data_IF_791212962014
#
_entry.id   IF_791212962014
#
_cell.length_a   1.000
_cell.length_b   1.000
_cell.length_c   1.000
_cell.angle_alpha   90.00
_cell.angle_beta   90.00
_cell.angle_gamma   90.00
#
_symmetry.space_group_name_H-M   'P 1'
#
loop_
_entity.id
_entity.type
_entity.pdbx_description
1 polymer ?
#
# COMPACT_ATOMS: atom_id res chain seq x y z
N UNK A 1 4.01 5.77 1.73
CA UNK A 1 5.24 5.03 1.66
C UNK A 1 4.75 3.75 0.76
N UNK A 2 5.87 3.30 0.20
CA UNK A 2 5.34 1.72 -0.62
C UNK A 2 7.30 1.40 -0.75
N UNK A 3 7.84 1.01 1.09
CA UNK A 3 8.96 1.06 1.20
C UNK A 3 10.15 2.32 1.01
N UNK A 4 11.06 2.03 0.06
CA UNK A 4 11.51 3.22 0.22
C UNK A 4 11.37 4.39 -0.81
N UNK A 5 10.17 3.98 -1.60
CA UNK A 5 9.72 5.34 -2.78
C UNK A 5 7.99 5.71 -2.26
N UNK A 6 8.36 7.33 -2.45
CA UNK A 6 7.71 8.30 -1.75
C UNK A 6 6.88 8.92 -2.84
N UNK A 7 5.88 8.89 -2.94
CA UNK A 7 5.21 9.31 -4.35
C UNK A 7 3.62 10.11 -3.48
N UNK A 8 3.64 11.10 -4.17
CA UNK A 8 1.97 12.13 -3.92
C UNK A 8 1.12 11.38 -4.45
N UNK A 9 -0.28 11.35 -4.05
CA UNK A 9 -1.37 10.86 -4.13
C UNK A 9 -2.44 11.51 -4.13
N UNK A 10 -3.69 11.88 -4.82
CA UNK A 10 -4.44 12.39 -4.74
C UNK A 10 -5.87 11.36 -3.86
N UNK A 11 -6.15 12.37 -2.73
CA UNK A 11 -7.09 11.51 -1.60
C UNK A 11 -8.56 11.88 -2.10
N UNK A 12 -9.09 12.48 -2.89
CA UNK A 12 -10.69 12.93 -3.07
C UNK A 12 -11.39 11.88 -3.02
N UNK A 13 -10.93 10.86 -3.43
CA UNK A 13 -12.07 9.32 -2.93
C UNK A 13 -12.28 9.03 -2.17
N UNK A 14 -11.51 9.06 -1.21
CA UNK A 14 -11.68 8.16 0.06
C UNK A 14 -11.14 9.28 1.39
N UNK A 15 -12.25 9.46 2.47
CA UNK A 15 -11.66 9.81 3.67
C UNK A 15 -10.43 9.02 4.89
N UNK A 16 -9.40 9.49 4.87
CA UNK A 16 -8.45 8.73 5.73
C UNK A 16 -7.53 9.60 5.80
N UNK A 17 -6.74 9.38 7.21
CA UNK A 17 -5.88 9.69 8.23
C UNK A 17 -4.77 9.37 8.06
N UNK A 18 -3.69 9.86 8.74
CA UNK A 18 -2.17 10.11 8.51
C UNK A 18 -2.31 8.49 9.24
N UNK A 19 -1.43 7.66 8.78
CA UNK A 19 -1.38 6.27 9.67
C UNK A 19 -2.08 5.07 9.33
N UNK A 20 -3.32 5.30 8.39
CA UNK A 20 -3.70 4.82 7.36
C UNK A 20 -3.53 4.41 6.19
N UNK A 21 -3.76 2.71 5.86
CA UNK A 21 -3.35 2.02 4.68
C UNK A 21 -4.07 2.33 3.16
N UNK A 22 -3.72 2.47 2.12
CA UNK A 22 -5.17 2.90 1.28
C UNK A 22 -4.11 2.26 -0.08
N UNK A 23 -5.11 1.54 -0.92
CA UNK A 23 -4.58 1.34 -2.50
C UNK A 23 -4.83 2.41 -2.98
N UNK A 24 -3.90 2.42 -3.72
CA UNK A 24 -3.39 3.69 -4.75
C UNK A 24 -3.28 3.00 -6.19
N UNK A 25 -4.14 3.39 -7.18
CA UNK A 25 -4.38 3.01 -8.46
C UNK A 25 -4.29 4.59 -9.51
N UNK A 26 -3.46 4.57 -10.66
CA UNK A 26 -2.79 5.41 -11.15
C UNK A 26 -2.93 7.37 -10.58
N UNK A 27 -2.21 6.94 -9.44
CA UNK A 27 -1.78 8.19 -8.38
C UNK A 27 -3.56 8.70 -7.76
N UNK A 28 -4.05 7.76 -7.61
CA UNK A 28 -5.30 8.48 -6.46
C UNK A 28 -5.61 6.96 -5.60
N UNK A 29 -5.65 7.52 -4.65
CA UNK A 29 -6.25 6.52 -3.35
C UNK A 29 -7.58 6.11 -3.19
N UNK A 30 -7.39 4.69 -3.79
CA UNK A 30 -9.11 3.98 -4.39
C UNK A 30 -9.90 3.44 -2.72
N UNK A 31 -8.90 2.95 -2.31
CA UNK A 31 -10.10 2.28 -1.16
C UNK A 31 -8.97 2.50 0.07
N UNK A 32 -9.22 2.34 1.17
CA UNK A 32 -8.72 2.58 2.67
C UNK A 32 -8.98 0.78 2.96
N UNK A 33 -7.84 0.57 3.62
CA UNK A 33 -7.32 -0.97 4.53
C UNK A 33 -7.41 -0.31 5.60
N UNK A 34 -8.45 -1.05 6.44
CA UNK A 34 -7.93 -1.48 8.20
C UNK A 34 -6.09 -1.82 8.23
N UNK A 35 -5.56 -1.36 9.43
CA UNK A 35 -3.85 -1.75 9.73
C UNK A 35 -3.95 -3.07 9.64
N UNK A 36 -4.66 -4.09 9.67
CA UNK A 36 -4.64 -5.44 9.82
C UNK A 36 -4.63 -6.03 8.45
N UNK A 37 -4.82 -5.52 7.56
CA UNK A 37 -4.92 -6.20 6.17
C UNK A 37 -4.09 -5.23 5.06
N UNK A 38 -3.42 -3.88 5.58
CA UNK A 38 -2.55 -3.43 5.25
C UNK A 38 -1.23 -4.06 5.94
N UNK A 39 -0.95 -4.32 6.96
CA UNK A 39 -0.52 -5.37 7.39
C UNK A 39 0.16 -6.62 6.72
N UNK A 40 -0.97 -7.66 6.61
CA UNK A 40 -1.28 -9.02 5.95
C UNK A 40 -0.55 -8.77 4.56
N UNK A 41 -1.25 -7.80 3.62
CA UNK A 41 -1.17 -7.57 2.47
C UNK A 41 0.49 -7.53 2.48
N UNK A 42 0.89 -6.21 2.96
CA UNK A 42 2.47 -6.04 2.78
C UNK A 42 3.23 -7.18 2.72
N UNK A 43 3.19 -8.41 4.01
CA UNK A 43 3.68 -9.32 4.13
C UNK A 43 3.72 -10.51 3.22
N UNK A 44 2.48 -10.44 2.24
CA UNK A 44 2.44 -11.59 1.13
C UNK A 44 3.44 -10.96 0.21
N UNK A 45 3.49 -9.23 0.07
CA UNK A 45 4.18 -8.81 -1.12
C UNK A 45 5.46 -8.67 -0.92
N UNK A 46 6.02 -9.10 0.21
CA UNK A 46 7.29 -9.48 0.53
C UNK A 46 7.94 -11.02 0.55
N UNK A 47 7.00 -11.74 0.66
CA UNK A 47 7.12 -12.92 0.84
C UNK A 47 7.09 -13.52 -1.13
N UNK A 48 6.18 -12.91 -1.57
CA UNK A 48 6.42 -12.96 -3.04
C UNK A 48 7.47 -12.52 -3.66
N UNK A 49 7.97 -11.21 -3.33
CA UNK A 49 9.31 -10.56 -3.80
C UNK A 49 10.59 -11.67 -3.47
N UNK A 50 10.55 -11.80 -2.33
CA UNK A 50 11.50 -13.25 -2.01
C UNK A 50 11.55 -14.26 -2.85
N UNK A 51 10.53 -14.79 -3.06
CA UNK A 51 10.28 -16.16 -4.10
C UNK A 51 11.08 -15.42 -5.24
N UNK A 52 10.33 -14.56 -5.82
CA UNK A 52 10.88 -14.22 -7.23
C UNK A 52 12.38 -14.06 -7.53
N UNK A 53 13.10 -13.45 -6.11
CA UNK A 53 14.44 -13.13 -5.93
C UNK A 53 15.12 -14.42 -5.98
N UNK A 54 14.69 -15.34 -5.24
CA UNK A 54 15.18 -16.80 -5.32
C UNK A 54 15.53 -17.52 -6.59
N UNK A 55 15.83 -16.99 -7.78
CA UNK A 55 16.72 -17.14 -9.25
C UNK A 55 18.18 -16.96 -9.00
#
# INVERSE_FOLDING_TARGET
DFGDLKQEVRLDLVDVSVGEFVLVHVGFAIQRLSREEGLETREIFRQVHAAMMEE
#
